data_IF_902153984666
#
_entry.id   IF_902153984666
#
_cell.length_a   1.000
_cell.length_b   1.000
_cell.length_c   1.000
_cell.angle_alpha   90.00
_cell.angle_beta   90.00
_cell.angle_gamma   90.00
#
_symmetry.space_group_name_H-M   'P 1'
#
loop_
_entity.id
_entity.type
_entity.pdbx_description
1 polymer ?
#
# COMPACT_ATOMS: atom_id res chain seq x y z
N UNK A 1 -9.37 9.67 14.78
CA UNK A 1 -9.27 8.01 14.60
C UNK A 1 -10.45 8.22 13.76
N UNK A 2 -10.66 7.99 12.59
CA UNK A 2 -11.99 7.24 12.14
C UNK A 2 -12.35 6.13 12.94
N UNK A 3 -13.82 6.27 12.96
CA UNK A 3 -14.80 5.45 13.91
C UNK A 3 -14.18 3.55 13.30
N UNK A 4 -14.33 3.96 11.93
CA UNK A 4 -14.17 2.23 11.52
C UNK A 4 -12.96 1.47 12.06
N UNK A 5 -11.59 2.69 12.23
CA UNK A 5 -10.64 2.06 12.91
C UNK A 5 -10.35 1.32 14.23
N UNK A 6 -10.73 2.15 15.37
CA UNK A 6 -11.20 1.56 16.66
C UNK A 6 -12.47 0.36 16.77
N UNK A 7 -13.15 0.72 15.93
CA UNK A 7 -14.32 -0.70 15.45
C UNK A 7 -13.94 -1.90 15.39
N UNK A 8 -12.95 -1.70 14.31
CA UNK A 8 -12.49 -2.96 13.61
C UNK A 8 -11.44 -3.12 14.22
N UNK A 9 -10.79 -2.64 15.10
CA UNK A 9 -9.42 -3.25 15.47
C UNK A 9 -10.05 -3.93 17.29
N UNK A 10 -11.82 -3.54 17.39
CA UNK A 10 -12.69 -4.42 18.97
C UNK A 10 -12.78 -4.87 18.25
N UNK A 11 -13.47 -5.44 17.30
CA UNK A 11 -13.98 -6.75 16.99
C UNK A 11 -13.30 -7.80 16.20
N UNK A 12 -11.87 -7.42 15.52
CA UNK A 12 -11.36 -8.31 14.81
C UNK A 12 -9.92 -8.46 15.57
N UNK A 13 -9.73 -7.28 16.24
CA UNK A 13 -8.14 -7.85 17.06
C UNK A 13 -8.01 -7.67 18.40
N UNK A 14 -9.12 -7.70 18.86
CA UNK A 14 -9.35 -7.79 20.72
C UNK A 14 -9.14 -6.24 21.38
N UNK A 15 -9.54 -5.11 20.03
CA UNK A 15 -8.89 -3.61 20.72
C UNK A 15 -7.44 -3.17 20.38
N UNK A 16 -7.04 -4.18 19.31
CA UNK A 16 -5.57 -3.49 19.23
C UNK A 16 -5.98 -4.06 17.27
N UNK A 17 -4.93 -3.03 16.80
CA UNK A 17 -4.80 -3.16 15.48
C UNK A 17 -3.25 -3.93 15.28
N UNK A 18 -3.92 -5.11 14.24
CA UNK A 18 -3.20 -6.40 14.28
C UNK A 18 -3.28 -6.81 12.64
N UNK A 19 -2.59 -7.38 11.67
CA UNK A 19 -2.50 -7.83 10.45
C UNK A 19 -4.60 -8.43 9.88
N UNK A 20 -4.93 -9.57 11.26
CA UNK A 20 -6.20 -9.40 10.93
C UNK A 20 -7.29 -8.26 10.70
N UNK A 21 -7.01 -7.29 11.72
CA UNK A 21 -7.48 -5.93 11.47
C UNK A 21 -7.25 -5.12 10.32
N UNK A 22 -6.27 -5.54 9.49
CA UNK A 22 -5.86 -4.72 8.83
C UNK A 22 -6.55 -5.57 7.11
N UNK A 23 -6.62 -6.87 7.23
CA UNK A 23 -7.45 -7.49 6.12
C UNK A 23 -9.18 -7.33 6.27
N UNK A 24 -9.37 -6.85 7.10
CA UNK A 24 -10.94 -6.79 7.27
C UNK A 24 -11.25 -5.40 7.14
N UNK A 25 -10.44 -4.24 7.50
CA UNK A 25 -10.44 -3.08 7.40
C UNK A 25 -10.66 -2.59 5.83
N UNK A 26 -9.27 -3.06 5.45
CA UNK A 26 -8.69 -2.96 3.70
C UNK A 26 -9.85 -3.65 2.56
N UNK A 27 -10.92 -4.57 3.09
CA UNK A 27 -11.50 -4.84 2.42
C UNK A 27 -12.91 -4.25 2.48
N UNK A 28 -13.49 -4.06 4.04
CA UNK A 28 -14.45 -3.06 4.01
C UNK A 28 -14.49 -1.98 3.56
N UNK A 29 -13.08 -0.78 3.41
CA UNK A 29 -12.56 0.55 2.68
C UNK A 29 -13.05 0.53 1.21
N UNK A 30 -12.70 -0.73 0.73
CA UNK A 30 -12.75 -0.99 -0.58
C UNK A 30 -13.67 -1.37 -0.71
N UNK A 31 -14.68 -2.13 -0.44
CA UNK A 31 -16.11 -2.51 -0.67
C UNK A 31 -17.12 -0.84 -0.61
N UNK A 32 -16.74 -0.22 0.71
CA UNK A 32 -17.67 1.23 0.66
C UNK A 32 -17.13 2.26 0.07
N UNK A 33 -16.24 2.19 -0.80
CA UNK A 33 -15.30 3.41 -2.06
C UNK A 33 -16.26 2.45 -2.78
N UNK A 34 -16.28 1.06 -3.48
CA UNK A 34 -17.03 0.62 -4.36
C UNK A 34 -18.38 1.41 -4.47
N UNK A 35 -19.06 0.75 -3.19
CA UNK A 35 -20.71 1.54 -2.83
C UNK A 35 -20.60 3.11 -2.90
N UNK A 36 -19.44 3.86 -3.44
CA UNK A 36 -19.92 5.18 -3.00
C UNK A 36 -19.11 6.02 -3.89
N UNK A 37 -18.22 5.79 -3.99
CA UNK A 37 -17.21 6.72 -5.07
C UNK A 37 -17.18 5.92 -6.49
N UNK A 38 -18.04 6.69 -7.43
CA UNK A 38 -18.07 6.98 -8.83
C UNK A 38 -16.76 6.77 -9.75
N UNK A 39 -15.87 7.38 -9.28
CA UNK A 39 -14.37 7.44 -10.35
C UNK A 39 -13.60 6.46 -8.92
N UNK A 40 -14.45 5.60 -8.06
CA UNK A 40 -13.42 4.90 -7.56
C UNK A 40 -12.47 3.94 -8.71
N UNK A 41 -10.58 4.29 -8.20
CA UNK A 41 -10.26 3.25 -8.60
C UNK A 41 -8.78 2.99 -8.03
N UNK A 42 -8.55 1.45 -8.08
CA UNK A 42 -7.43 0.52 -7.42
C UNK A 42 -6.60 -0.12 -8.55
N UNK A 43 -5.65 0.71 -8.96
CA UNK A 43 -4.89 0.42 -9.89
C UNK A 43 -3.10 0.48 -9.75
N UNK A 44 -2.81 -0.63 -10.32
CA UNK A 44 -0.91 -0.16 -10.63
C UNK A 44 -0.18 0.37 -9.11
N UNK A 45 -0.04 1.83 -9.46
CA UNK A 45 0.64 2.22 -7.95
C UNK A 45 -0.48 2.08 -6.49
N UNK A 46 -1.52 2.41 -6.62
CA UNK A 46 -2.25 2.26 -5.59
C UNK A 46 -2.73 1.00 -4.94
N UNK A 47 -3.29 0.48 -6.57
CA UNK A 47 -3.24 -0.83 -5.37
C UNK A 47 -2.57 -1.63 -4.77
N UNK A 48 -0.62 -1.40 -5.19
CA UNK A 48 0.27 -1.84 -4.08
C UNK A 48 0.35 -1.36 -3.04
N UNK A 49 0.31 0.06 -3.23
CA UNK A 49 0.32 0.66 -1.64
C UNK A 49 -0.91 0.81 -0.57
N UNK A 50 -2.08 0.56 -1.48
CA UNK A 50 -2.99 0.36 -0.66
C UNK A 50 -2.80 -0.91 0.49
N UNK A 51 -2.46 -1.99 0.19
CA UNK A 51 -2.19 -3.28 0.67
C UNK A 51 -0.92 -2.94 1.32
N UNK A 52 0.32 -2.45 1.16
CA UNK A 52 1.46 -2.32 1.80
C UNK A 52 1.60 -1.46 3.20
N UNK A 53 0.61 -0.31 2.89
CA UNK A 53 0.16 0.67 3.66
C UNK A 53 -0.49 0.17 5.31
N UNK A 54 -1.42 -1.17 4.70
CA UNK A 54 -2.49 -1.56 5.44
C UNK A 54 -1.22 -2.13 6.98
N UNK A 55 -0.09 -2.76 5.95
CA UNK A 55 0.50 -3.55 7.42
C UNK A 55 1.69 -2.45 7.99
N UNK A 56 1.78 -1.69 7.74
CA UNK A 56 2.79 -0.09 8.49
C UNK A 56 2.37 0.02 10.27
N UNK A 57 1.12 -0.12 10.34
CA UNK A 57 0.54 -0.26 11.99
C UNK A 57 1.17 -0.87 13.06
N UNK A 58 1.27 -2.53 11.94
CA UNK A 58 1.93 -3.51 12.69
C UNK A 58 3.19 -3.59 12.98
N UNK A 59 4.03 -3.34 11.66
CA UNK A 59 5.92 -3.30 11.89
C UNK A 59 6.44 -2.11 12.06
N UNK A 60 5.88 -1.18 12.23
CA UNK A 60 6.70 0.12 12.81
C UNK A 60 6.26 1.50 13.45
N UNK A 61 4.59 1.14 13.73
CA UNK A 61 4.00 2.11 14.59
C UNK A 61 3.82 1.12 16.18
N UNK A 62 4.00 -0.04 15.81
CA UNK A 62 4.58 -0.74 17.55
C UNK A 62 5.61 -0.69 18.64
N UNK A 63 5.50 -0.53 19.51
CA UNK A 63 7.01 0.09 20.27
C UNK A 63 7.61 -1.08 20.28
N UNK A 64 9.15 -1.27 20.08
CA UNK A 64 10.57 -2.00 19.64
C UNK A 64 10.26 -2.89 20.83
N UNK A 65 10.30 -2.91 22.07
CA UNK A 65 10.21 -3.53 23.12
C UNK A 65 9.01 -4.75 23.63
N UNK A 66 8.05 -4.27 22.81
CA UNK A 66 6.90 -5.01 22.94
C UNK A 66 7.41 -6.17 22.01
N UNK A 67 7.11 -7.43 22.87
CA UNK A 67 7.75 -8.92 22.47
C UNK A 67 6.74 -9.81 22.27
N UNK A 68 6.74 -11.17 22.22
CA UNK A 68 5.98 -12.40 22.09
C UNK A 68 4.47 -11.93 21.19
N UNK A 69 3.38 -12.29 21.42
CA UNK A 69 2.04 -12.59 20.60
C UNK A 69 1.77 -11.31 20.15
N UNK A 70 2.09 -10.52 21.01
CA UNK A 70 1.64 -8.48 20.81
C UNK A 70 2.41 -7.43 19.90
N UNK A 71 4.28 -8.55 19.79
CA UNK A 71 4.54 -7.76 18.76
C UNK A 71 4.38 -6.90 17.68
N UNK A 72 3.04 -7.65 17.30
CA UNK A 72 2.35 -6.85 15.79
C UNK A 72 1.00 -6.52 16.33
N UNK A 73 0.74 -6.10 17.13
CA UNK A 73 -0.37 -5.50 17.91
C UNK A 73 -0.69 -4.29 17.95
N UNK A 74 -0.79 -3.15 17.24
CA UNK A 74 -0.76 -1.83 17.50
C UNK A 74 -1.88 -1.24 18.77
N UNK A 75 -1.43 -0.89 19.81
CA UNK A 75 -2.68 -0.27 20.88
C UNK A 75 -3.80 1.37 20.07
N UNK A 76 -4.39 1.66 20.26
CA UNK A 76 -5.48 2.69 19.97
C UNK A 76 -4.66 3.87 20.77
N UNK A 77 -4.32 3.86 21.69
CA UNK A 77 -3.60 5.16 21.90
C UNK A 77 -2.22 5.35 21.08
N UNK A 78 -1.77 4.52 21.24
CA UNK A 78 -0.42 4.82 20.08
C UNK A 78 -0.98 4.90 18.62
N UNK A 79 -2.00 4.17 18.15
CA UNK A 79 -2.36 4.27 16.60
C UNK A 79 -2.89 5.91 16.85
N UNK A 80 -3.57 6.02 17.83
CA UNK A 80 -4.10 7.42 17.44
C UNK A 80 -3.29 8.97 17.83
N UNK A 81 -1.92 8.23 18.85
CA UNK A 81 -1.23 9.45 18.30
C UNK A 81 -0.08 9.44 17.18
N UNK A 82 -0.09 8.10 16.66
CA UNK A 82 0.61 8.12 15.10
C UNK A 82 -0.26 8.96 13.89
N UNK A 83 -1.72 8.69 13.75
CA UNK A 83 -2.39 8.52 13.18
C UNK A 83 -3.08 10.53 13.05
N UNK A 84 -3.56 10.71 14.21
CA UNK A 84 -4.12 11.62 14.43
C UNK A 84 -3.06 13.18 15.00
N UNK A 85 -1.67 13.10 15.59
CA UNK A 85 -1.32 13.67 16.31
C UNK A 85 0.29 13.99 15.62
N UNK A 86 0.72 13.05 14.62
CA UNK A 86 1.78 12.35 13.78
C UNK A 86 2.88 13.05 14.89
N UNK A 87 2.61 12.23 16.13
CA UNK A 87 3.19 12.16 16.90
C UNK A 87 3.87 10.90 17.97
N UNK A 88 5.14 10.43 17.83
CA UNK A 88 5.55 9.41 18.60
C UNK A 88 5.19 9.45 19.92
N UNK A 89 4.55 8.36 20.47
CA UNK A 89 3.80 7.97 21.90
C UNK A 89 5.20 8.37 22.52
N UNK A 90 4.37 8.91 23.97
CA UNK A 90 6.20 9.00 25.11
C UNK A 90 6.98 7.34 25.45
N UNK A 91 8.05 8.28 25.13
CA UNK A 91 9.21 7.01 25.64
C UNK A 91 8.77 5.93 24.29
N UNK A 92 8.41 6.18 23.20
CA UNK A 92 8.39 5.04 22.05
C UNK A 92 9.98 4.73 21.88
N UNK A 93 10.17 3.17 21.34
CA UNK A 93 11.14 3.05 20.93
C UNK A 93 10.82 2.16 19.23
N UNK A 94 11.96 2.73 18.36
CA UNK A 94 11.65 2.22 16.73
C UNK A 94 12.12 0.53 17.18
N UNK A 95 10.89 0.02 15.82
CA UNK A 95 11.61 -1.45 16.19
C UNK A 95 12.54 -1.92 15.62
N UNK A 96 13.01 -3.31 16.65
CA UNK A 96 13.97 -3.55 17.14
C UNK A 96 14.93 -4.15 15.48
N UNK A 97 14.14 -4.52 14.42
CA UNK A 97 14.43 -4.69 12.89
C UNK A 97 14.24 -3.54 12.27
N UNK A 98 14.68 -3.47 10.69
CA UNK A 98 14.42 -2.41 9.54
C UNK A 98 12.68 -3.19 9.51
N UNK A 99 11.75 -1.82 9.80
CA UNK A 99 9.89 -2.76 9.15
C UNK A 99 9.42 -2.00 7.75
N UNK A 100 8.64 -2.95 7.22
CA UNK A 100 8.09 -2.75 6.20
C UNK A 100 6.99 -3.32 6.00
N UNK A 101 6.07 -3.34 5.24
CA UNK A 101 5.55 -4.69 4.29
C UNK A 101 6.00 -5.34 3.58
N UNK A 102 6.14 -6.41 3.77
CA UNK A 102 7.20 -8.24 3.32
C UNK A 102 6.31 -9.08 2.78
N UNK A 103 7.05 -9.90 2.44
CA UNK A 103 6.58 -11.24 1.12
C UNK A 103 5.57 -12.01 2.06
N UNK A 104 5.65 -11.95 3.99
CA UNK A 104 5.15 -12.38 4.65
C UNK A 104 4.28 -11.96 5.14
N UNK A 105 4.21 -10.44 5.17
CA UNK A 105 2.74 -9.64 5.87
C UNK A 105 1.69 -9.22 4.66
N UNK A 106 2.49 -8.98 3.54
CA UNK A 106 1.22 -8.52 2.56
C UNK A 106 0.11 -9.71 2.40
N UNK A 107 0.67 -10.80 2.43
CA UNK A 107 -0.61 -11.95 1.93
C UNK A 107 -1.77 -11.78 2.52
N UNK A 108 -1.73 -10.93 4.14
CA UNK A 108 -2.89 -11.39 5.55
C UNK A 108 -3.47 -10.03 4.88
N UNK A 109 -3.47 -8.86 4.66
CA UNK A 109 -4.56 -7.81 4.54
C UNK A 109 -4.69 -8.28 3.10
N UNK A 110 -4.40 -8.72 1.72
CA UNK A 110 -5.07 -9.20 0.41
C UNK A 110 -5.86 -10.47 0.72
N UNK A 111 -5.41 -11.32 1.27
CA UNK A 111 -6.51 -12.53 1.59
C UNK A 111 -5.99 -13.73 0.67
N UNK A 112 -6.59 -14.38 0.60
CA UNK A 112 -6.39 -15.81 -0.11
C UNK A 112 -7.87 -16.15 -1.04
N UNK A 113 -9.00 -15.35 -0.82
CA UNK A 113 -9.94 -15.83 -1.75
C UNK A 113 -9.79 -14.64 -2.91
N UNK A 114 -9.35 -15.35 -4.01
CA UNK A 114 -9.44 -14.94 -5.44
C UNK A 114 -10.71 -13.42 -5.81
N UNK A 115 -12.04 -13.74 -5.38
CA UNK A 115 -12.93 -13.49 -5.53
C UNK A 115 -13.63 -12.19 -5.03
N UNK A 116 -12.55 -12.22 -3.74
CA UNK A 116 -12.65 -10.95 -2.78
C UNK A 116 -12.56 -9.02 -3.81
N UNK A 117 -13.20 -8.57 -3.20
CA UNK A 117 -13.46 -6.98 -4.08
C UNK A 117 -11.59 -6.46 -3.88
N UNK A 118 -11.30 -6.56 -4.50
CA UNK A 118 -9.72 -5.67 -3.99
C UNK A 118 -8.58 -6.56 -4.20
N UNK A 119 -8.96 -7.63 -4.34
CA UNK A 119 -7.95 -8.92 -4.51
C UNK A 119 -7.58 -8.62 -5.91
N UNK A 120 -8.06 -8.25 -7.31
CA UNK A 120 -7.39 -7.89 -8.23
C UNK A 120 -7.51 -6.13 -8.46
N UNK A 121 -6.89 -5.63 -9.43
CA UNK A 121 -6.63 -4.47 -9.53
C UNK A 121 -8.22 -4.03 -10.80
N UNK A 122 -8.40 -2.85 -10.08
CA UNK A 122 -9.72 -2.29 -11.00
C UNK A 122 -9.98 -1.35 -10.69
N UNK A 123 -11.25 -0.32 -11.33
CA UNK A 123 -11.83 0.18 -11.02
C UNK A 123 -13.51 0.58 -11.36
N UNK A 124 -14.48 1.28 -11.36
CA UNK A 124 -15.72 1.48 -11.17
C UNK A 124 -15.76 2.56 -12.63
N UNK A 125 -16.52 2.13 -13.58
CA UNK A 125 -16.58 2.13 -15.08
C UNK A 125 -17.78 3.20 -15.25
N UNK A 126 -19.06 3.05 -14.80
CA UNK A 126 -20.58 3.56 -15.20
C UNK A 126 -21.04 3.27 -13.56
N UNK A 127 -20.42 4.15 -12.76
CA UNK A 127 -20.79 5.22 -11.41
C UNK A 127 -20.68 3.43 -10.39
N UNK A 128 -21.01 4.53 -9.34
CA UNK A 128 -20.76 3.52 -8.32
C UNK A 128 -21.34 1.90 -8.39
N UNK A 129 -21.14 1.13 -7.57
CA UNK A 129 -21.27 -0.45 -7.74
C UNK A 129 -20.78 -1.00 -8.93
N UNK A 130 -19.94 -0.16 -9.44
CA UNK A 130 -20.09 -0.74 -11.13
C UNK A 130 -18.35 -1.47 -11.37
N UNK A 131 -17.16 -1.87 -10.31
CA UNK A 131 -16.45 -2.77 -10.35
C UNK A 131 -15.81 -3.32 -11.46
N UNK A 132 -15.08 -3.03 -12.35
CA UNK A 132 -14.40 -3.95 -13.46
C UNK A 132 -13.09 -4.08 -12.97
N UNK A 133 -12.51 -5.60 -13.19
CA UNK A 133 -11.02 -5.65 -13.03
C UNK A 133 -10.20 -5.07 -13.99
N UNK A 134 -8.97 -4.26 -14.15
CA UNK A 134 -8.57 -3.75 -14.88
C UNK A 134 -6.82 -3.76 -14.58
N UNK A 135 -6.31 -4.37 -15.09
CA UNK A 135 -4.61 -4.81 -14.43
C UNK A 135 -3.99 -4.12 -15.40
N UNK A 136 -4.42 -3.33 -16.47
CA UNK A 136 -3.13 -2.58 -17.41
C UNK A 136 -2.57 -1.64 -16.97
N UNK A 137 -2.15 -1.35 -15.98
CA UNK A 137 -1.49 -0.80 -14.98
C UNK A 137 -0.76 -1.72 -14.30
N UNK A 138 -0.61 -2.44 -14.35
CA UNK A 138 -0.66 -3.89 -13.24
C UNK A 138 -0.73 -3.86 -11.90
N UNK A 139 -0.43 -4.57 -10.80
CA UNK A 139 -1.02 -4.77 -9.06
C UNK A 139 0.03 -5.47 -8.64
N UNK A 140 -0.12 -5.34 -7.24
CA UNK A 140 0.80 -5.75 -5.95
C UNK A 140 0.59 -7.27 -6.65
N UNK A 141 0.11 -7.97 -7.64
CA UNK A 141 0.09 -9.67 -8.23
C UNK A 141 1.11 -9.45 -9.36
N UNK A 142 1.55 -8.14 -10.15
CA UNK A 142 2.45 -8.05 -10.97
C UNK A 142 3.21 -7.51 -10.92
N UNK A 143 4.62 -7.05 -10.47
CA UNK A 143 4.77 -5.64 -9.77
C UNK A 143 5.63 -5.41 -11.07
N UNK A 144 6.39 -6.31 -11.82
CA UNK A 144 7.27 -6.23 -13.53
C UNK A 144 6.44 -5.31 -13.96
N UNK A 145 5.14 -5.47 -14.13
CA UNK A 145 4.27 -4.86 -15.44
C UNK A 145 3.86 -3.84 -14.75
N UNK A 146 3.58 -3.29 -13.25
CA UNK A 146 3.50 -1.90 -12.63
C UNK A 146 4.69 -1.67 -13.07
N UNK A 147 5.84 -1.50 -12.59
CA UNK A 147 7.09 -1.41 -12.92
C UNK A 147 7.30 -0.61 -14.43
N UNK A 148 6.86 -1.31 -15.18
CA UNK A 148 6.99 -1.20 -16.86
C UNK A 148 6.11 0.14 -16.96
N UNK A 149 4.51 0.04 -16.58
CA UNK A 149 3.72 0.79 -16.63
C UNK A 149 4.56 2.52 -16.39
N UNK A 150 4.73 1.96 -14.84
CA UNK A 150 5.04 3.31 -14.06
C UNK A 150 6.24 4.19 -14.52
N UNK A 151 7.15 3.86 -15.11
CA UNK A 151 8.42 3.79 -15.47
C UNK A 151 8.08 4.45 -17.60
N UNK A 152 7.92 3.34 -17.85
CA UNK A 152 7.52 3.37 -19.41
C UNK A 152 6.29 4.65 -19.99
N UNK A 153 4.99 4.50 -18.95
CA UNK A 153 3.96 5.48 -19.43
C UNK A 153 4.17 6.43 -18.33
N UNK A 154 3.34 6.08 -17.30
CA UNK A 154 3.26 7.25 -16.16
C UNK A 154 4.14 8.18 -16.61
N UNK A 155 5.57 7.99 -15.84
CA UNK A 155 6.49 8.98 -15.61
C UNK A 155 6.70 9.52 -17.30
N UNK A 156 6.79 8.85 -18.46
CA UNK A 156 7.15 9.35 -19.69
C UNK A 156 6.03 10.30 -20.06
N UNK A 157 4.65 10.00 -19.76
CA UNK A 157 3.74 10.83 -19.59
C UNK A 157 3.72 12.30 -19.07
N UNK A 158 4.52 12.06 -17.63
CA UNK A 158 4.86 13.87 -17.28
C UNK A 158 5.88 14.26 -17.65
N UNK A 159 6.67 13.70 -18.19
CA UNK A 159 7.94 14.28 -18.91
C UNK A 159 8.19 13.46 -20.14
N UNK A 160 7.32 14.19 -20.77
CA UNK A 160 7.44 13.53 -22.46
C UNK A 160 8.62 14.11 -23.29
N UNK A 161 9.18 14.75 -22.89
CA UNK A 161 10.86 15.13 -23.31
C UNK A 161 11.49 16.04 -22.95
N UNK A 162 12.61 15.21 -21.19
CA UNK A 162 13.16 16.20 -20.77
C UNK A 162 14.58 16.45 -21.33
N UNK A 163 15.11 17.63 -20.61
CA UNK A 163 16.55 17.96 -21.70
C UNK A 163 17.54 18.33 -20.27
N UNK A 164 18.47 18.44 -20.87
CA UNK A 164 19.85 18.70 -19.60
C UNK A 164 19.77 18.56 -18.51
N UNK A 165 19.60 18.65 -17.32
CA UNK A 165 19.53 18.48 -15.93
C UNK A 165 18.47 17.74 -15.62
N UNK A 166 17.24 17.77 -16.01
CA UNK A 166 16.56 17.25 -15.92
C UNK A 166 16.39 15.83 -16.53
N UNK A 167 16.46 15.83 -17.98
CA UNK A 167 17.17 14.66 -18.34
C UNK A 167 18.14 14.08 -18.17
N UNK A 168 18.69 14.06 -17.11
CA UNK A 168 20.36 13.30 -16.87
C UNK A 168 19.39 12.97 -15.35
N UNK A 169 19.04 13.67 -14.27
CA UNK A 169 18.31 13.41 -13.32
C UNK A 169 17.89 12.32 -13.30
N UNK A 170 16.83 12.30 -14.44
CA UNK A 170 15.39 11.33 -14.76
C UNK A 170 16.76 9.86 -14.98
N UNK A 171 17.19 9.74 -15.31
CA UNK A 171 17.98 8.61 -16.23
C UNK A 171 18.89 7.70 -14.98
N UNK A 172 19.41 8.87 -13.88
CA UNK A 172 19.96 8.62 -12.75
C UNK A 172 18.80 8.04 -11.66
N UNK A 173 17.31 8.61 -11.18
CA UNK A 173 17.05 8.27 -10.53
C UNK A 173 16.17 6.64 -10.94
N UNK A 174 15.97 6.88 -12.28
CA UNK A 174 15.64 5.40 -12.79
C UNK A 174 16.50 4.02 -12.79
N UNK A 175 17.38 4.47 -12.14
CA UNK A 175 18.03 3.09 -12.16
C UNK A 175 17.72 1.73 -11.07
N UNK A 176 16.81 1.70 -11.06
CA UNK A 176 15.72 0.53 -10.12
C UNK A 176 15.50 -0.42 -10.63
N UNK A 177 15.92 -1.59 -11.79
CA UNK A 177 15.59 -2.72 -11.66
C UNK A 177 16.38 -4.07 -10.74
N UNK A 178 17.75 -3.10 -10.47
CA UNK A 178 18.50 -4.41 -9.30
C UNK A 178 17.59 -4.50 -8.02
N UNK A 179 16.99 -3.16 -7.49
CA UNK A 179 16.10 -3.31 -6.55
C UNK A 179 14.70 -3.82 -6.61
N UNK A 180 14.10 -4.24 -7.66
CA UNK A 180 12.73 -4.71 -7.62
C UNK A 180 12.73 -6.17 -8.43
N UNK A 181 13.76 -6.63 -9.07
CA UNK A 181 14.13 -7.93 -9.83
C UNK A 181 13.61 -8.06 -10.83
N UNK A 182 13.06 -7.02 -11.51
CA UNK A 182 12.62 -6.59 -12.86
C UNK A 182 13.39 -6.34 -14.49
N UNK A 183 13.40 -6.51 -15.20
CA UNK A 183 14.36 -5.80 -16.71
C UNK A 183 14.18 -4.33 -16.78
N UNK A 184 15.15 -3.65 -16.38
CA UNK A 184 15.60 -2.15 -16.51
C UNK A 184 14.77 -1.63 -17.41
N UNK A 185 13.65 -0.32 -17.78
CA UNK A 185 13.15 0.34 -18.53
C UNK A 185 14.19 1.59 -18.79
N UNK A 186 14.06 1.82 -20.06
CA UNK A 186 15.41 3.23 -20.31
C UNK A 186 14.29 3.87 -20.78
N UNK A 187 13.23 4.80 -20.08
CA UNK A 187 12.16 5.93 -21.04
C UNK A 187 12.55 6.78 -21.84
N UNK A 188 14.18 7.35 -21.66
CA UNK A 188 14.68 8.40 -22.52
C UNK A 188 16.17 7.71 -22.66
N UNK A 189 16.13 6.62 -23.33
CA UNK A 189 17.50 6.14 -23.81
C UNK A 189 18.22 5.90 -22.97
N UNK A 190 19.29 4.98 -23.33
CA UNK A 190 20.59 4.60 -22.56
C UNK A 190 21.77 5.93 -22.90
N UNK A 191 22.75 6.18 -21.08
CA UNK A 191 23.80 6.40 -21.66
C UNK A 191 25.00 5.22 -22.45
#
# INVERSE_FOLDING_TARGET
MGASFKEFSKRYGNGYYNLTVARELRYHRIKQTIDTNPTFELLGHHHFTAFSEAVFPTSIFVDGRVSGPLAAHLDMKAGESFFMNMRYPWSFFRASKPGTADAESIPAPLGSDPMRLGFQAGRNVNGVKSFEVDESQGSLLSICTFYKFFVGKRLQGLYPNPTGVLWRNLNLNLQLSDQINCTQVFPYGRD
#
